data_IF_009206450366
#
_entry.id   IF_009206450366
#
_cell.length_a   1.000
_cell.length_b   1.000
_cell.length_c   1.000
_cell.angle_alpha   90.00
_cell.angle_beta   90.00
_cell.angle_gamma   90.00
#
_symmetry.space_group_name_H-M   'P 1'
#
loop_
_entity.id
_entity.type
_entity.pdbx_description
1 polymer ?
#
# COMPACT_ATOMS: atom_id res chain seq x y z
N UNK A 1 8.30 -1.08 25.51
CA UNK A 1 7.69 -0.24 24.44
C UNK A 1 7.45 -1.08 23.45
N UNK A 2 6.18 -1.64 22.61
CA UNK A 2 6.60 -2.06 21.85
C UNK A 2 5.95 -1.36 20.76
N UNK A 3 6.73 0.24 20.44
CA UNK A 3 6.58 0.45 18.67
C UNK A 3 7.42 -0.62 17.76
N UNK A 4 6.58 -1.81 17.58
CA UNK A 4 6.46 -2.40 16.90
C UNK A 4 6.52 -1.88 15.08
N UNK A 5 7.09 -2.36 14.18
CA UNK A 5 6.53 -1.40 12.82
C UNK A 5 4.75 -2.13 12.77
N UNK A 6 4.27 -0.61 13.52
CA UNK A 6 2.74 -1.58 13.37
C UNK A 6 2.45 -1.59 11.62
N UNK A 7 1.82 -2.74 10.94
CA UNK A 7 1.48 -2.92 9.43
C UNK A 7 -0.16 -2.58 9.37
N UNK A 8 -0.14 -1.95 8.32
CA UNK A 8 -1.46 -1.35 7.39
C UNK A 8 -2.96 -2.37 8.11
N UNK A 9 -2.31 -3.20 8.44
CA UNK A 9 -3.89 -4.43 8.80
C UNK A 9 -3.61 -4.16 10.40
N UNK A 10 -2.62 -3.78 11.22
CA UNK A 10 -2.71 -3.98 12.03
C UNK A 10 -3.54 -2.67 12.62
N UNK A 11 -2.65 -1.39 12.37
CA UNK A 11 -3.56 -0.22 12.05
C UNK A 11 -5.09 -0.04 11.86
N UNK A 12 -5.07 -0.72 11.01
CA UNK A 12 -6.42 -1.14 10.38
C UNK A 12 -7.52 -1.84 11.35
N UNK A 13 -7.05 -3.20 12.44
CA UNK A 13 -7.60 -3.38 13.03
C UNK A 13 -7.47 -2.26 14.63
N UNK A 14 -6.50 -1.84 15.00
CA UNK A 14 -6.82 -0.45 15.75
C UNK A 14 -7.73 0.74 15.72
N UNK A 15 -8.40 0.36 14.56
CA UNK A 15 -9.26 1.51 14.03
C UNK A 15 -8.73 3.15 13.51
N UNK A 16 -7.22 2.79 13.48
CA UNK A 16 -6.20 4.25 13.04
C UNK A 16 -6.92 4.80 11.34
N UNK A 17 -6.60 3.76 10.68
CA UNK A 17 -6.70 3.72 9.43
C UNK A 17 -8.07 3.22 8.79
N UNK A 18 -8.60 3.84 8.03
CA UNK A 18 -9.71 3.15 7.66
C UNK A 18 -9.67 2.20 6.38
N UNK A 19 -10.85 1.56 6.06
CA UNK A 19 -10.59 0.69 4.92
C UNK A 19 -10.31 1.42 3.49
N UNK A 20 -11.51 2.61 3.64
CA UNK A 20 -11.63 3.52 2.86
C UNK A 20 -10.32 4.39 2.18
N UNK A 21 -9.34 4.19 3.42
CA UNK A 21 -8.35 4.37 2.95
C UNK A 21 -7.20 4.21 1.80
N UNK A 22 -7.26 3.07 2.62
CA UNK A 22 -6.67 1.95 2.21
C UNK A 22 -6.99 1.95 0.52
N UNK A 23 -7.81 1.83 0.10
CA UNK A 23 -8.87 1.57 -1.17
C UNK A 23 -8.38 3.07 -2.07
N UNK A 24 -8.18 4.28 -1.09
CA UNK A 24 -7.93 4.98 -1.93
C UNK A 24 -6.30 5.29 -2.29
N UNK A 25 -5.15 4.55 -1.12
CA UNK A 25 -3.97 4.43 -1.19
C UNK A 25 -4.13 3.72 -2.78
N UNK A 26 -4.42 2.38 -2.71
CA UNK A 26 -3.97 2.14 -3.56
C UNK A 26 -4.61 2.19 -4.87
N UNK A 27 -5.98 2.54 -4.98
CA UNK A 27 -6.26 3.82 -6.44
C UNK A 27 -5.46 4.54 -6.71
N UNK A 28 -4.80 5.53 -5.85
CA UNK A 28 -3.76 6.49 -6.00
C UNK A 28 -2.80 6.12 -6.93
N UNK A 29 -2.12 4.95 -6.04
CA UNK A 29 -1.19 3.72 -7.07
C UNK A 29 -1.53 3.31 -8.24
N UNK A 30 -2.90 3.17 -8.34
CA UNK A 30 -2.90 2.37 -10.26
C UNK A 30 -3.11 3.76 -10.67
N UNK A 31 -3.68 4.71 -10.27
CA UNK A 31 -3.58 6.32 -11.45
C UNK A 31 -2.21 6.70 -11.59
N UNK A 32 -1.49 6.75 -10.55
CA UNK A 32 0.09 7.33 -10.80
C UNK A 32 1.26 6.17 -10.20
N UNK A 33 1.72 5.88 -10.20
CA UNK A 33 2.54 4.51 -9.89
C UNK A 33 3.82 5.48 -9.54
N UNK A 34 4.18 6.69 -10.09
CA UNK A 34 5.43 7.61 -9.17
C UNK A 34 5.05 8.30 -7.95
N UNK A 35 3.62 8.02 -7.71
CA UNK A 35 3.27 8.62 -6.11
C UNK A 35 4.02 7.47 -5.53
N UNK A 36 5.34 7.72 -5.02
CA UNK A 36 5.76 7.01 -3.88
C UNK A 36 5.41 6.42 -2.69
N UNK A 37 5.18 8.35 -2.16
CA UNK A 37 4.66 8.07 -0.68
C UNK A 37 2.93 8.65 -0.39
N UNK A 38 2.64 7.74 -0.38
CA UNK A 38 1.36 7.51 0.16
C UNK A 38 1.16 8.36 2.08
N UNK A 39 0.36 9.39 2.24
CA UNK A 39 0.06 10.22 3.44
C UNK A 39 -1.42 9.70 3.83
N UNK A 40 -1.34 8.92 5.15
CA UNK A 40 -2.63 8.61 5.55
C UNK A 40 -2.90 9.68 6.15
N UNK A 41 -4.51 9.87 6.79
CA UNK A 41 -5.12 11.34 7.42
C UNK A 41 -4.69 11.02 9.32
N UNK A 42 -4.01 9.87 9.72
CA UNK A 42 -4.04 8.98 10.73
C UNK A 42 -2.30 9.73 11.09
N UNK A 43 -1.62 10.36 9.83
CA UNK A 43 -0.39 10.95 10.12
C UNK A 43 0.88 9.90 9.40
N UNK A 44 0.65 8.45 9.38
CA UNK A 44 1.14 7.74 9.14
C UNK A 44 1.57 7.76 7.54
N UNK A 45 2.75 7.78 6.98
CA UNK A 45 3.49 7.41 5.52
C UNK A 45 3.67 5.91 5.14
N UNK A 46 3.48 5.54 3.82
CA UNK A 46 3.76 4.58 3.54
C UNK A 46 4.13 4.79 1.50
N UNK A 47 5.45 3.78 1.67
CA UNK A 47 5.76 3.86 0.28
C UNK A 47 5.02 2.77 -0.19
N UNK A 48 4.36 2.78 -1.42
CA UNK A 48 3.56 1.93 -2.04
C UNK A 48 4.30 1.35 -3.41
N UNK A 49 5.02 2.61 -3.60
CA UNK A 49 5.83 2.35 -4.83
C UNK A 49 7.14 1.57 -4.12
N UNK A 50 7.68 2.11 -3.60
CA UNK A 50 9.05 0.86 -2.90
C UNK A 50 9.01 -0.23 -2.62
N UNK A 51 7.37 -0.31 -1.97
CA UNK A 51 6.66 -1.58 -1.02
C UNK A 51 6.63 -2.30 -2.05
N UNK A 52 5.70 -2.16 -3.35
CA UNK A 52 5.63 -3.07 -4.47
C UNK A 52 6.85 -3.15 -5.63
N UNK A 53 7.99 -2.39 -5.48
CA UNK A 53 9.35 -2.82 -6.12
C UNK A 53 9.76 -3.90 -5.52
N UNK A 54 9.63 -3.81 -4.40
CA UNK A 54 10.33 -4.98 -3.20
C UNK A 54 9.91 -6.05 -3.27
N UNK A 55 8.46 -6.40 -3.66
CA UNK A 55 7.76 -7.27 -3.24
C UNK A 55 7.08 -8.09 -4.65
N UNK A 56 6.66 -7.23 -5.97
CA UNK A 56 6.40 -7.56 -7.18
C UNK A 56 7.51 -6.81 -8.11
N UNK A 57 8.29 -8.01 -8.89
CA UNK A 57 8.59 -7.25 -10.17
C UNK A 57 8.37 -6.45 -10.56
N UNK A 58 9.23 -5.56 -11.42
CA UNK A 58 9.48 -4.35 -11.88
C UNK A 58 8.11 -4.83 -13.15
N UNK A 59 8.52 -5.39 -13.95
CA UNK A 59 8.23 -5.97 -15.22
C UNK A 59 6.74 -6.51 -14.86
N UNK A 60 6.19 -6.76 -13.49
CA UNK A 60 4.52 -6.94 -13.30
C UNK A 60 3.99 -5.76 -12.99
N UNK A 61 4.63 -5.13 -12.47
CA UNK A 61 4.14 -3.74 -12.17
C UNK A 61 4.31 -2.83 -13.65
N UNK A 62 5.15 -2.74 -14.58
CA UNK A 62 5.24 -2.24 -15.90
C UNK A 62 3.36 -3.01 -16.76
N UNK A 63 3.55 -4.38 -16.50
CA UNK A 63 1.91 -5.17 -16.70
C UNK A 63 1.08 -5.10 -16.47
N UNK A 64 1.50 -4.08 -15.24
CA UNK A 64 -0.28 -4.09 -14.57
C UNK A 64 -1.38 -3.85 -15.59
N UNK A 65 -1.39 -2.85 -16.70
CA UNK A 65 -2.30 -2.67 -17.56
C UNK A 65 -2.58 -3.39 -18.55
N UNK A 66 -3.90 -4.03 -18.64
CA UNK A 66 -3.98 -5.98 -19.53
C UNK A 66 -4.81 -6.48 -18.24
N UNK A 67 -5.13 -8.10 -18.79
CA UNK A 67 -6.05 -9.21 -18.42
C UNK A 67 -5.62 -9.14 -16.88
N UNK A 68 -4.31 -8.73 -16.31
CA UNK A 68 -4.16 -8.95 -14.85
C UNK A 68 -4.27 -7.24 -13.67
N UNK A 69 -4.99 -6.62 -14.14
CA UNK A 69 -5.29 -5.49 -13.77
C UNK A 69 -5.82 -5.85 -12.21
N UNK A 70 -6.78 -6.45 -12.24
CA UNK A 70 -7.73 -7.04 -11.53
C UNK A 70 -6.68 -8.30 -10.11
N UNK A 71 -5.76 -8.69 -10.86
CA UNK A 71 -4.47 -9.47 -10.11
C UNK A 71 -3.73 -8.86 -9.42
N UNK A 72 -3.07 -7.80 -10.35
CA UNK A 72 -2.33 -6.55 -9.95
C UNK A 72 -2.69 -5.88 -8.33
N UNK A 73 -4.10 -5.42 -8.55
CA UNK A 73 -4.69 -4.78 -7.44
C UNK A 73 -4.92 -5.80 -6.48
N UNK A 74 -5.23 -6.12 -6.30
CA UNK A 74 -5.26 -7.81 -5.84
C UNK A 74 -4.13 -8.25 -4.61
N UNK A 75 -2.80 -8.42 -5.44
CA UNK A 75 -1.39 -8.50 -5.16
C UNK A 75 -1.17 -7.10 -4.18
N UNK A 76 -1.40 -6.10 -4.54
CA UNK A 76 -1.09 -4.47 -4.23
C UNK A 76 -1.57 -4.74 -2.87
N UNK A 77 -2.90 -5.14 -2.68
CA UNK A 77 -4.03 -4.83 -1.97
C UNK A 77 -3.35 -5.95 -1.07
N UNK A 78 -3.30 -7.25 -0.81
CA UNK A 78 -2.31 -8.16 -0.12
C UNK A 78 -1.09 -7.49 0.29
N UNK A 79 -0.15 -7.18 -0.32
CA UNK A 79 1.17 -6.76 0.03
C UNK A 79 1.35 -5.22 0.89
N UNK A 80 0.34 -4.19 0.79
CA UNK A 80 0.09 -3.09 1.51
C UNK A 80 -0.73 -3.10 2.29
N UNK A 81 -1.78 -4.23 2.58
CA UNK A 81 -2.16 -5.03 4.10
C UNK A 81 -1.01 -5.01 4.86
N UNK A 82 0.09 -6.41 4.26
CA UNK A 82 1.43 -6.51 5.16
C UNK A 82 2.16 -5.33 5.26
N UNK A 83 2.33 -4.43 4.82
CA UNK A 83 2.81 -3.20 4.59
C UNK A 83 3.43 -2.36 6.10
N UNK A 84 4.60 -2.04 6.47
CA UNK A 84 4.67 -1.58 7.20
C UNK A 84 4.62 -0.24 7.04
N UNK A 85 4.20 0.68 8.22
CA UNK A 85 3.69 1.85 8.12
C UNK A 85 4.52 2.74 9.18
N UNK A 86 5.59 3.41 8.62
CA UNK A 86 6.61 4.57 9.03
C UNK A 86 5.59 5.33 9.85
N UNK A 87 6.44 5.35 11.29
CA UNK A 87 5.68 6.12 12.17
C UNK A 87 5.78 7.53 11.53
N UNK A 88 5.10 8.98 12.15
CA UNK A 88 5.07 10.59 12.26
C UNK A 88 6.09 10.88 12.73
#
# INVERSE_FOLDING_TARGET
MPAGPQTLADLRKAGVITSQEVVAAIDLYMRDPAAGLYRFASGYSLDIAALVASSISPTEVANRAGPQEKTFRTAVAAVVMAAHLTAP
#
